data_IF_919408234981
#
_entry.id   IF_919408234981
#
_cell.length_a   1.000
_cell.length_b   1.000
_cell.length_c   1.000
_cell.angle_alpha   90.00
_cell.angle_beta   90.00
_cell.angle_gamma   90.00
#
_symmetry.space_group_name_H-M   'P 1'
#
loop_
_entity.id
_entity.type
_entity.pdbx_description
1 polymer ?
#
# COMPACT_ATOMS: atom_id res chain seq x y z
N UNK A 1 52.33 3.13 67.79
CA UNK A 1 51.96 2.87 66.15
C UNK A 1 51.01 2.82 65.56
N UNK A 2 49.75 3.63 65.57
CA UNK A 2 48.19 2.74 64.72
C UNK A 2 48.45 3.64 63.84
N UNK A 3 47.89 2.43 62.39
CA UNK A 3 47.61 3.27 61.11
C UNK A 3 46.27 2.98 60.79
N UNK A 4 45.83 4.24 60.46
CA UNK A 4 44.68 4.71 60.21
C UNK A 4 44.32 4.20 58.69
N UNK A 5 43.29 3.34 58.28
CA UNK A 5 42.98 2.55 57.40
C UNK A 5 41.97 3.87 56.15
N UNK A 6 42.44 3.99 55.28
CA UNK A 6 42.32 4.97 53.79
C UNK A 6 40.59 4.38 53.57
N UNK A 7 39.75 4.91 53.51
CA UNK A 7 38.57 5.39 53.21
C UNK A 7 38.49 5.89 51.44
N UNK A 8 38.67 4.45 50.62
CA UNK A 8 38.59 4.55 49.47
C UNK A 8 37.00 4.69 48.88
N UNK A 9 36.65 6.38 48.36
CA UNK A 9 35.06 6.28 48.25
C UNK A 9 34.92 5.89 46.87
N UNK A 10 34.29 5.08 46.66
CA UNK A 10 33.56 4.47 45.57
C UNK A 10 32.61 5.45 44.57
N UNK A 11 32.61 6.54 43.78
CA UNK A 11 31.60 6.94 42.99
C UNK A 11 31.17 5.93 42.07
N UNK A 12 30.33 5.69 42.42
CA UNK A 12 28.81 4.98 41.85
C UNK A 12 28.20 6.12 40.48
N UNK A 13 28.83 5.86 38.89
CA UNK A 13 28.04 6.52 38.28
C UNK A 13 26.84 6.08 37.76
N UNK A 14 25.89 6.67 38.19
CA UNK A 14 24.55 5.67 37.87
C UNK A 14 23.89 6.12 36.47
N UNK A 15 23.81 5.78 35.63
CA UNK A 15 23.88 6.12 34.35
C UNK A 15 22.13 5.99 34.46
N UNK A 16 21.94 7.25 34.60
CA UNK A 16 19.67 7.28 34.20
C UNK A 16 19.76 6.93 32.70
N UNK A 17 19.19 5.58 32.40
CA UNK A 17 18.66 5.20 31.22
C UNK A 17 17.33 5.89 31.36
N UNK A 18 17.09 6.90 30.87
CA UNK A 18 15.64 7.63 30.38
C UNK A 18 14.91 6.14 29.45
N UNK A 19 13.64 6.91 29.78
CA UNK A 19 12.84 5.55 28.82
C UNK A 19 12.77 6.19 27.52
N UNK A 20 13.60 5.33 26.58
CA UNK A 20 13.58 5.16 24.86
C UNK A 20 12.33 5.16 25.27
N UNK A 21 12.05 6.84 23.98
CA UNK A 21 10.54 6.71 23.86
C UNK A 21 11.16 5.81 22.46
N UNK A 22 10.13 4.49 21.56
CA UNK A 22 10.14 4.41 20.41
C UNK A 22 9.70 5.68 19.56
N UNK A 23 10.60 5.80 18.67
CA UNK A 23 9.89 6.96 17.69
C UNK A 23 8.79 6.45 17.13
N UNK A 24 8.42 6.79 17.18
CA UNK A 24 6.75 6.92 16.24
C UNK A 24 6.81 6.34 14.67
N UNK A 25 6.61 5.16 14.30
CA UNK A 25 6.88 4.63 13.30
C UNK A 25 6.51 5.54 12.40
N UNK A 26 5.42 6.22 12.58
CA UNK A 26 4.70 7.33 11.73
C UNK A 26 5.06 8.77 11.77
N UNK A 27 5.81 8.87 12.93
CA UNK A 27 6.63 10.60 12.41
C UNK A 27 7.04 10.99 11.74
N UNK A 28 7.50 9.95 10.57
CA UNK A 28 8.69 10.44 9.36
C UNK A 28 7.44 10.67 8.28
N UNK A 29 6.37 9.92 8.05
CA UNK A 29 4.81 9.81 6.79
C UNK A 29 4.55 11.55 7.07
N UNK A 30 5.29 12.14 6.07
CA UNK A 30 4.93 13.66 5.46
C UNK A 30 3.25 13.01 4.71
N UNK A 31 2.39 13.88 5.12
CA UNK A 31 1.04 13.56 4.13
C UNK A 31 0.83 13.84 3.11
N UNK A 32 2.11 14.79 2.70
CA UNK A 32 2.01 15.38 1.06
C UNK A 32 3.57 14.80 0.35
N UNK A 33 3.40 13.57 0.86
CA UNK A 33 4.88 12.45 1.02
C UNK A 33 6.45 13.38 0.94
N UNK A 34 7.13 12.65 0.68
CA UNK A 34 8.66 13.22 1.10
C UNK A 34 8.98 14.07 -0.05
N UNK A 35 9.84 15.45 0.82
CA UNK A 35 10.12 16.04 -0.70
C UNK A 35 11.56 15.42 -1.46
N UNK A 36 11.27 15.41 -2.62
CA UNK A 36 12.27 15.36 -4.20
C UNK A 36 13.35 16.28 -3.59
N UNK A 37 14.52 15.45 -4.00
CA UNK A 37 15.81 16.11 -4.45
C UNK A 37 15.20 16.66 -5.89
N UNK A 38 16.46 17.61 -6.32
CA UNK A 38 15.88 18.33 -7.47
C UNK A 38 16.09 17.71 -8.58
N UNK A 39 17.43 16.41 -8.41
CA UNK A 39 17.66 15.65 -9.64
C UNK A 39 16.01 14.62 -10.02
N UNK A 40 15.37 14.48 -8.64
CA UNK A 40 14.33 13.62 -8.61
C UNK A 40 13.10 14.67 -9.49
N UNK A 41 12.69 15.48 -9.25
CA UNK A 41 12.26 16.57 -10.12
C UNK A 41 12.31 17.14 -11.45
N UNK A 42 13.98 16.81 -11.34
CA UNK A 42 13.85 17.68 -12.79
C UNK A 42 13.74 15.89 -14.30
N UNK A 43 14.13 14.95 -13.33
CA UNK A 43 14.10 13.70 -14.13
C UNK A 43 12.42 13.34 -14.12
N UNK A 44 11.30 13.44 -13.46
CA UNK A 44 10.15 12.96 -12.96
C UNK A 44 9.68 14.38 -14.68
N UNK A 45 10.38 15.58 -14.37
CA UNK A 45 9.51 16.58 -15.12
C UNK A 45 9.79 16.13 -16.84
N UNK A 46 10.98 16.09 -16.73
CA UNK A 46 11.50 15.36 -18.28
C UNK A 46 9.94 13.91 -18.64
N UNK A 47 10.48 13.38 -17.72
CA UNK A 47 9.12 11.75 -18.13
C UNK A 47 7.70 12.43 -18.13
N UNK A 48 7.27 13.17 -17.59
CA UNK A 48 6.05 13.10 -17.32
C UNK A 48 5.93 14.09 -19.19
N UNK A 49 6.87 14.75 -19.46
CA UNK A 49 6.48 15.49 -21.05
C UNK A 49 6.82 14.46 -22.04
N UNK A 50 7.67 13.45 -21.85
CA UNK A 50 7.57 12.40 -22.81
C UNK A 50 6.30 11.59 -22.87
N UNK A 51 5.71 10.77 -21.65
CA UNK A 51 4.74 9.87 -21.54
C UNK A 51 3.45 10.24 -22.20
N UNK A 52 2.51 9.64 -22.33
CA UNK A 52 1.29 10.19 -23.08
C UNK A 52 0.31 9.93 -21.63
N UNK A 53 0.14 10.70 -20.77
CA UNK A 53 -0.42 10.86 -19.52
C UNK A 53 -2.12 11.34 -19.79
N UNK A 54 -1.70 12.07 -20.97
CA UNK A 54 -3.22 13.05 -21.33
C UNK A 54 -4.21 12.03 -21.77
N UNK A 55 -3.64 10.74 -22.54
CA UNK A 55 -4.62 9.49 -22.65
C UNK A 55 -4.89 8.36 -21.50
N UNK A 56 -6.30 8.40 -21.14
CA UNK A 56 -7.19 8.28 -19.99
C UNK A 56 -7.70 6.55 -20.59
N UNK A 57 -7.70 5.82 -21.58
CA UNK A 57 -8.33 4.72 -21.90
C UNK A 57 -8.19 4.06 -21.62
N UNK A 58 -6.81 3.69 -20.54
CA UNK A 58 -6.52 2.37 -19.36
C UNK A 58 -7.27 2.52 -18.86
N UNK A 59 -7.39 3.98 -18.23
CA UNK A 59 -8.89 4.29 -16.67
C UNK A 59 -10.37 4.03 -16.99
N UNK A 60 -10.78 3.72 -18.30
CA UNK A 60 -11.95 3.50 -19.11
C UNK A 60 -12.35 2.06 -19.18
N UNK A 61 -10.87 1.58 -19.58
CA UNK A 61 -10.71 -0.09 -20.02
C UNK A 61 -10.78 -1.17 -18.75
N UNK A 62 -10.20 -0.09 -17.56
CA UNK A 62 -9.73 -0.66 -16.31
C UNK A 62 -11.07 -0.85 -15.27
N UNK A 63 -12.01 0.28 -16.04
CA UNK A 63 -13.62 -0.28 -15.36
C UNK A 63 -14.68 -1.08 -15.65
N UNK A 64 -13.95 -1.18 -17.19
CA UNK A 64 -14.86 -2.36 -18.51
C UNK A 64 -15.50 -3.32 -17.66
N UNK A 65 -16.49 -3.75 -17.56
CA UNK A 65 -17.41 -5.14 -16.98
C UNK A 65 -17.80 -4.70 -15.58
N UNK A 66 -17.56 -3.74 -14.91
CA UNK A 66 -17.77 -3.59 -13.52
C UNK A 66 -18.77 -4.16 -13.18
N UNK A 67 -19.27 -4.78 -12.48
CA UNK A 67 -20.46 -5.37 -12.28
C UNK A 67 -21.16 -5.20 -10.71
N UNK A 68 -20.54 -5.32 -9.73
CA UNK A 68 -20.78 -5.06 -8.07
C UNK A 68 -19.64 -4.29 -7.48
N UNK A 69 -19.38 -3.35 -6.38
CA UNK A 69 -18.64 -3.17 -5.45
C UNK A 69 -18.52 -3.82 -4.27
N UNK A 70 -17.49 -4.52 -3.58
CA UNK A 70 -17.27 -5.27 -2.46
C UNK A 70 -18.04 -4.81 -1.37
N UNK A 71 -18.52 -6.18 -0.37
CA UNK A 71 -19.33 -5.45 0.46
C UNK A 71 -19.03 -5.09 1.45
N UNK A 72 -17.22 -5.33 1.77
CA UNK A 72 -16.44 -4.89 2.33
C UNK A 72 -15.40 -4.12 2.18
N UNK A 73 -14.32 -3.24 2.67
CA UNK A 73 -12.98 -2.88 2.16
C UNK A 73 -12.04 -3.54 2.92
N UNK A 74 -12.31 -4.56 3.61
CA UNK A 74 -11.29 -5.04 4.98
C UNK A 74 -11.69 -6.37 4.81
N UNK A 75 -10.57 -7.38 4.79
CA UNK A 75 -10.29 -8.41 4.82
C UNK A 75 -10.00 -9.19 6.03
N UNK A 76 -10.50 -9.39 7.15
CA UNK A 76 -9.57 -10.20 8.48
C UNK A 76 -9.21 -11.35 8.35
N UNK A 77 -8.36 -11.57 8.92
CA UNK A 77 -7.65 -13.22 8.85
C UNK A 77 -8.25 -13.56 10.18
N UNK A 78 -8.33 -14.96 10.17
CA UNK A 78 -8.96 -15.90 11.10
C UNK A 78 -7.85 -15.28 12.77
N UNK A 79 -7.13 -15.18 12.56
CA UNK A 79 -5.75 -14.37 13.94
C UNK A 79 -6.48 -13.21 14.45
N UNK A 80 -7.67 -12.44 13.61
CA UNK A 80 -8.01 -11.61 14.26
C UNK A 80 -7.02 -10.29 14.25
N UNK A 81 -6.26 -10.05 12.81
CA UNK A 81 -6.13 -8.96 12.81
C UNK A 81 -6.18 -8.70 10.75
N UNK A 82 -6.14 -7.36 10.76
CA UNK A 82 -6.98 -7.10 9.10
C UNK A 82 -5.13 -7.56 8.00
N UNK A 83 -5.84 -8.39 7.68
CA UNK A 83 -4.66 -9.12 6.03
C UNK A 83 -5.10 -8.68 4.82
N UNK A 84 -6.40 -7.92 4.29
CA UNK A 84 -5.63 -6.60 3.22
C UNK A 84 -7.20 -5.29 3.35
N UNK A 85 -6.33 -4.67 3.38
CA UNK A 85 -6.93 -3.19 3.74
C UNK A 85 -6.96 -2.38 2.41
N UNK A 86 -8.14 -2.40 1.35
CA UNK A 86 -8.43 -1.25 0.52
C UNK A 86 -8.73 0.18 0.99
N UNK A 87 -9.13 0.17 2.12
CA UNK A 87 -9.97 1.37 2.45
C UNK A 87 -8.35 2.57 2.50
N UNK A 88 -7.03 1.81 3.12
CA UNK A 88 -6.20 2.38 3.33
C UNK A 88 -5.14 3.08 2.34
N UNK A 89 -6.05 3.06 0.89
CA UNK A 89 -5.02 3.61 -0.24
C UNK A 89 -6.17 4.29 -1.17
N UNK A 90 -7.67 4.34 -0.25
CA UNK A 90 -8.30 5.46 -1.08
C UNK A 90 -7.65 7.14 -0.88
N UNK A 91 -6.72 7.41 -0.36
CA UNK A 91 -6.19 8.54 -0.63
C UNK A 91 -5.41 8.96 -2.09
N UNK A 92 -5.16 7.76 -3.14
CA UNK A 92 -5.21 7.67 -4.51
C UNK A 92 -6.09 8.26 -5.43
N UNK A 93 -6.90 8.30 -4.76
CA UNK A 93 -8.24 8.42 -5.88
C UNK A 93 -8.38 10.39 -5.66
N UNK A 94 -7.71 11.04 -4.80
CA UNK A 94 -7.58 12.56 -4.34
C UNK A 94 -7.20 13.38 -5.28
N UNK A 95 -6.58 12.65 -6.48
CA UNK A 95 -5.97 13.51 -7.82
C UNK A 95 -4.56 14.17 -7.50
N UNK A 96 -4.41 13.81 -5.74
CA UNK A 96 -2.94 14.75 -5.33
C UNK A 96 -1.93 14.21 -6.56
N UNK A 97 -1.14 15.03 -6.72
CA UNK A 97 -0.10 14.74 -7.13
C UNK A 97 1.26 14.85 -6.45
N UNK A 98 2.39 13.51 -6.13
CA UNK A 98 3.70 13.04 -5.46
C UNK A 98 4.54 13.61 -6.16
N UNK A 99 4.97 14.56 -6.02
CA UNK A 99 6.33 15.17 -6.51
C UNK A 99 7.76 14.32 -6.25
N UNK A 100 7.86 13.17 -5.24
CA UNK A 100 8.43 12.85 -5.01
C UNK A 100 8.62 10.78 -5.78
N UNK A 101 7.49 10.68 -6.47
CA UNK A 101 6.89 9.42 -7.10
C UNK A 101 7.27 9.68 -8.09
N UNK A 102 7.44 8.45 -8.89
CA UNK A 102 7.24 8.75 -10.38
C UNK A 102 6.04 8.30 -10.80
N UNK A 103 5.73 9.45 -12.56
CA UNK A 103 4.15 10.21 -12.62
C UNK A 103 3.66 8.56 -13.08
N UNK A 104 4.56 7.62 -14.05
CA UNK A 104 4.17 5.74 -14.46
C UNK A 104 3.41 5.10 -12.92
N UNK A 105 4.61 5.02 -11.77
CA UNK A 105 3.91 5.12 -10.64
C UNK A 105 2.63 4.57 -10.30
N UNK A 106 3.02 6.38 -9.84
CA UNK A 106 1.52 6.77 -9.23
C UNK A 106 0.14 6.41 -10.26
N UNK A 107 0.23 6.84 -11.45
CA UNK A 107 -0.76 6.30 -12.54
C UNK A 107 -1.02 4.98 -12.45
N UNK A 108 -0.10 3.90 -12.51
CA UNK A 108 -0.53 2.66 -11.95
C UNK A 108 -1.39 2.29 -10.83
N UNK A 109 -0.63 2.78 -9.18
CA UNK A 109 -1.01 2.69 -8.26
C UNK A 109 -2.76 2.99 -8.30
N UNK A 110 -3.18 4.41 -9.18
CA UNK A 110 -4.32 4.68 -9.75
C UNK A 110 -5.41 4.11 -10.06
N UNK A 111 -4.73 3.28 -11.31
CA UNK A 111 -5.24 2.12 -12.36
C UNK A 111 -5.93 0.89 -11.25
N UNK A 112 -4.92 0.50 -10.28
CA UNK A 112 -4.68 -0.62 -9.42
C UNK A 112 -6.14 -0.51 -8.43
N UNK A 113 -6.72 0.59 -7.88
CA UNK A 113 -7.79 1.09 -7.53
C UNK A 113 -9.34 0.59 -7.68
N UNK A 114 -9.19 0.43 -9.36
CA UNK A 114 -10.23 -0.31 -10.01
C UNK A 114 -10.39 -1.46 -9.30
N UNK A 115 -11.04 -1.82 -8.07
CA UNK A 115 -11.10 -2.87 -7.22
C UNK A 115 -12.75 -3.48 -7.44
N UNK A 116 -12.99 -4.78 -7.07
CA UNK A 116 -14.19 -5.14 -6.76
C UNK A 116 -14.52 -6.14 -8.04
N UNK A 117 -15.69 -6.83 -8.16
CA UNK A 117 -16.25 -7.73 -9.12
C UNK A 117 -16.80 -7.22 -10.31
N UNK A 118 -16.11 -8.24 -11.28
CA UNK A 118 -16.18 -7.74 -12.79
C UNK A 118 -17.02 -9.05 -13.95
N UNK A 119 -17.21 -8.59 -14.84
CA UNK A 119 -17.91 -9.89 -15.62
C UNK A 119 -17.05 -9.30 -16.69
N UNK A 120 -15.96 -10.27 -16.90
CA UNK A 120 -15.34 -10.22 -17.99
C UNK A 120 -16.03 -10.46 -19.45
N UNK A 121 -16.46 -11.83 -19.42
CA UNK A 121 -17.49 -12.23 -20.65
C UNK A 121 -19.04 -12.66 -20.22
N UNK A 122 -19.77 -11.37 -20.54
CA UNK A 122 -21.24 -11.45 -20.13
C UNK A 122 -21.75 -13.39 -19.88
N UNK A 123 -22.16 -13.07 -18.73
CA UNK A 123 -22.57 -14.38 -18.30
C UNK A 123 -21.69 -16.01 -18.15
N UNK A 124 -20.67 -15.56 -18.61
CA UNK A 124 -19.89 -16.59 -18.57
C UNK A 124 -18.49 -16.17 -17.84
N UNK A 125 -17.88 -15.31 -17.62
CA UNK A 125 -16.60 -14.99 -16.74
C UNK A 125 -16.46 -13.91 -15.56
N UNK A 126 -16.41 -14.09 -14.67
CA UNK A 126 -15.95 -13.11 -13.96
C UNK A 126 -14.67 -13.19 -13.16
N UNK A 127 -14.56 -11.95 -12.65
CA UNK A 127 -13.10 -11.85 -11.83
C UNK A 127 -13.22 -10.90 -10.86
N UNK A 128 -12.79 -11.17 -9.63
CA UNK A 128 -12.28 -10.53 -8.29
C UNK A 128 -10.89 -9.50 -8.53
N UNK A 129 -10.95 -8.60 -8.11
CA UNK A 129 -9.83 -7.87 -8.30
C UNK A 129 -9.63 -7.24 -7.13
N UNK A 130 -8.27 -6.94 -6.88
CA UNK A 130 -8.02 -5.59 -6.11
C UNK A 130 -8.01 -6.22 -4.53
N UNK A 131 -7.87 -7.29 -4.14
CA UNK A 131 -8.04 -8.19 -2.67
C UNK A 131 -6.76 -9.14 -2.93
N UNK A 132 -5.88 -9.03 -3.41
CA UNK A 132 -4.43 -9.38 -3.38
C UNK A 132 -3.74 -9.04 -4.66
N UNK A 133 -2.43 -9.49 -4.76
CA UNK A 133 -1.36 -9.25 -5.94
C UNK A 133 -1.97 -9.87 -7.20
N UNK A 134 -2.91 -10.53 -7.16
CA UNK A 134 -3.47 -11.78 -8.16
C UNK A 134 -5.41 -10.86 -8.48
N UNK A 135 -5.86 -11.48 -9.53
CA UNK A 135 -6.91 -11.37 -9.86
C UNK A 135 -7.01 -12.67 -9.46
N UNK A 136 -8.40 -13.74 -9.17
CA UNK A 136 -8.93 -14.46 -8.81
C UNK A 136 -10.39 -14.32 -10.42
N UNK A 137 -10.12 -15.51 -11.12
CA UNK A 137 -11.56 -15.98 -12.30
C UNK A 137 -12.11 -16.65 -11.82
N UNK A 138 -13.46 -17.09 -11.85
CA UNK A 138 -14.56 -17.49 -12.17
C UNK A 138 -15.43 -18.06 -13.64
N UNK A 139 -14.67 -19.09 -14.19
CA UNK A 139 -15.44 -19.42 -15.62
C UNK A 139 -16.45 -20.58 -15.36
N UNK A 140 -17.70 -20.42 -16.13
CA UNK A 140 -18.80 -21.03 -15.57
C UNK A 140 -18.43 -21.82 -16.78
N UNK A 141 -18.67 -22.94 -16.52
CA UNK A 141 -18.78 -24.52 -17.34
C UNK A 141 -20.19 -25.18 -17.15
N UNK A 142 -20.38 -25.91 -17.90
CA UNK A 142 -22.05 -26.54 -17.97
C UNK A 142 -22.57 -27.15 -16.48
N UNK A 143 -21.52 -27.78 -15.67
CA UNK A 143 -21.77 -28.77 -14.62
C UNK A 143 -21.00 -27.78 -13.46
N UNK A 144 -20.83 -27.01 -13.47
CA UNK A 144 -19.59 -26.21 -12.05
C UNK A 144 -19.08 -25.12 -12.81
N UNK A 145 -17.80 -24.44 -11.94
CA UNK A 145 -16.92 -23.41 -12.30
C UNK A 145 -15.71 -23.65 -11.88
N UNK A 146 -14.97 -23.15 -13.10
CA UNK A 146 -13.50 -23.36 -13.23
C UNK A 146 -12.99 -22.25 -12.10
N UNK A 147 -11.72 -22.41 -11.00
CA UNK A 147 -11.11 -21.31 -10.54
C UNK A 147 -10.24 -21.18 -10.99
N UNK A 148 -9.69 -19.80 -12.03
CA UNK A 148 -8.42 -19.58 -12.00
C UNK A 148 -7.78 -18.53 -11.13
N UNK A 149 -6.49 -19.13 -10.93
CA UNK A 149 -5.27 -18.45 -10.05
C UNK A 149 -6.48 -17.81 -8.66
N UNK A 150 -6.29 -18.65 -7.69
CA UNK A 150 -7.08 -18.39 -6.08
C UNK A 150 -5.83 -17.46 -5.71
N UNK A 151 -6.42 -16.33 -5.13
CA UNK A 151 -5.97 -15.83 -4.17
C UNK A 151 -5.11 -16.56 -3.17
N UNK A 152 -4.38 -15.71 -2.13
CA UNK A 152 -3.73 -16.20 -1.04
C UNK A 152 -4.50 -16.24 -0.03
N UNK A 153 -4.25 -17.60 1.14
CA UNK A 153 -4.97 -17.53 2.06
C UNK A 153 -5.07 -16.34 3.35
N UNK A 154 -5.62 -15.96 3.83
CA UNK A 154 -5.65 -14.64 5.07
C UNK A 154 -5.79 -16.16 6.30
#
# INVERSE_FOLDING_TARGET
MTRAPSLTLARSLAFALGPAHAADPLAHFDPHGKPPATFTLESRDRREAELPFADKRDFDEAKKGFFAEPAYKQIMADAGHVAWDMASYQWLLSGQDFASIHPSLQRQAVLNMAYGLYEVVPGRIYQVRGFDLANISFIKGDTGWIVFDPLTAA
#
